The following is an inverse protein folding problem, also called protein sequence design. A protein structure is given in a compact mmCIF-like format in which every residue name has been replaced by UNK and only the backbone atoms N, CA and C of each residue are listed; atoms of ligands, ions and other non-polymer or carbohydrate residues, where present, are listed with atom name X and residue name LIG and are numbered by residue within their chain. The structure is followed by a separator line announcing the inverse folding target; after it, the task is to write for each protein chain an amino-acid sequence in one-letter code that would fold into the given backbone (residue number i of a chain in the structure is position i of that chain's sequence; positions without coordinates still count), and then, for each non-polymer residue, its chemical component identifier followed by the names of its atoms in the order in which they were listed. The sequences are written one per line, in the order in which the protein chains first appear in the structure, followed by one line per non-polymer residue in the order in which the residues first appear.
data_IF_775273920016
#
_entry.id   IF_775273920016
#
_cell.length_a   1.000
_cell.length_b   1.000
_cell.length_c   1.000
_cell.angle_alpha   90.00
_cell.angle_beta   90.00
_cell.angle_gamma   90.00
#
_symmetry.space_group_name_H-M   'P 1'
#
loop_
_entity.id
_entity.type
_entity.pdbx_description
1 polymer ?
#
# COMPACT_ATOMS: atom_id res chain seq x y z
N UNK A 1 -15.16 16.06 2.70
CA UNK A 1 -16.08 15.47 1.50
C UNK A 1 -16.24 14.41 1.79
N UNK A 2 -17.50 13.90 0.83
CA UNK A 2 -17.94 12.91 1.02
C UNK A 2 -18.42 12.39 -0.28
N UNK A 3 -17.60 11.06 -0.83
CA UNK A 3 -18.18 10.58 -2.32
C UNK A 3 -19.19 9.48 -1.82
N UNK A 4 -20.22 9.42 -2.86
CA UNK A 4 -21.34 8.13 -2.46
C UNK A 4 -21.07 7.35 -4.08
N UNK A 5 -20.64 5.90 -3.78
CA UNK A 5 -20.27 5.20 -4.55
C UNK A 5 -19.37 5.22 -5.74
N UNK A 6 -18.24 5.48 -4.80
CA UNK A 6 -17.00 5.89 -5.60
C UNK A 6 -15.68 5.33 -4.26
N UNK A 7 -14.91 6.07 -4.91
CA UNK A 7 -13.22 5.94 -4.19
C UNK A 7 -12.73 7.44 -4.31
N UNK A 8 -11.94 7.99 -3.37
CA UNK A 8 -11.17 9.20 -3.13
C UNK A 8 -12.29 9.63 -2.07
N UNK A 9 -12.38 9.74 -0.68
CA UNK A 9 -13.47 10.72 -0.91
C UNK A 9 -13.18 12.53 -0.55
N UNK A 10 -11.50 12.62 -0.95
CA UNK A 10 -11.20 14.10 -1.85
C UNK A 10 -10.81 14.12 -2.55
N UNK A 11 -9.46 13.36 -2.93
CA UNK A 11 -9.07 13.18 -4.40
C UNK A 11 -9.44 11.64 -5.02
N UNK A 12 -9.71 11.38 -5.95
CA UNK A 12 -9.45 10.03 -6.86
C UNK A 12 -8.18 10.45 -7.93
N UNK A 13 -7.28 9.66 -7.85
CA UNK A 13 -6.28 9.86 -9.04
C UNK A 13 -6.15 8.75 -9.83
N UNK A 14 -6.63 9.22 -10.72
CA UNK A 14 -5.82 7.85 -12.32
C UNK A 14 -5.16 8.38 -12.77
N UNK A 15 -3.81 7.87 -12.75
CA UNK A 15 -2.31 8.05 -13.46
C UNK A 15 -1.88 6.77 -14.73
N UNK A 16 -1.12 6.82 -15.74
CA UNK A 16 -0.24 5.85 -16.00
C UNK A 16 0.93 5.64 -16.08
N UNK A 17 1.12 6.31 -14.19
CA UNK A 17 2.23 6.00 -14.52
C UNK A 17 3.69 6.52 -14.54
N UNK A 18 3.54 6.90 -16.07
CA UNK A 18 4.55 7.43 -16.99
C UNK A 18 5.39 8.40 -16.26
N UNK A 19 6.40 8.69 -17.00
CA UNK A 19 7.85 9.31 -16.49
C UNK A 19 7.53 10.79 -16.43
N UNK A 20 6.85 11.43 -16.41
CA UNK A 20 6.39 12.61 -16.50
C UNK A 20 5.05 13.07 -15.60
N UNK A 21 4.87 12.38 -14.91
CA UNK A 21 3.98 13.36 -13.79
C UNK A 21 4.83 13.86 -12.35
N UNK A 22 4.10 14.47 -11.96
CA UNK A 22 4.42 14.86 -10.07
C UNK A 22 3.03 15.31 -9.73
N UNK A 23 2.75 14.58 -8.38
CA UNK A 23 1.71 15.09 -7.57
C UNK A 23 2.63 14.90 -6.38
N UNK A 24 2.81 16.02 -5.61
CA UNK A 24 3.05 16.95 -4.66
C UNK A 24 2.16 17.61 -3.70
N UNK A 25 2.16 17.31 -2.65
CA UNK A 25 1.44 17.98 -1.12
C UNK A 25 2.50 18.09 -0.80
N UNK A 26 2.99 19.49 -0.69
CA UNK A 26 3.98 19.97 0.19
C UNK A 26 3.15 21.04 1.34
N UNK A 27 2.13 21.16 1.82
CA UNK A 27 1.53 21.22 3.07
C UNK A 27 0.31 21.16 2.56
N UNK A 28 -0.79 20.29 3.05
CA UNK A 28 -1.97 19.62 3.09
C UNK A 28 -2.83 19.25 4.35
N UNK A 29 -3.90 19.36 4.41
CA UNK A 29 -4.81 19.15 5.57
C UNK A 29 -6.10 18.61 4.49
N UNK A 30 -6.24 16.79 4.82
CA UNK A 30 -7.60 16.11 4.30
C UNK A 30 -7.92 15.49 5.59
N UNK A 31 -9.22 15.78 5.87
CA UNK A 31 -9.46 15.14 7.53
C UNK A 31 -11.42 15.15 6.86
N UNK A 32 -11.55 14.05 7.71
CA UNK A 32 -13.12 14.14 7.61
C UNK A 32 -13.56 13.53 6.15
N UNK A 33 -12.84 13.35 5.37
CA UNK A 33 -13.20 13.00 4.14
C UNK A 33 -13.86 11.33 4.21
N UNK A 34 -15.06 10.74 3.12
CA UNK A 34 -15.60 10.14 3.31
C UNK A 34 -15.16 9.13 1.93
N UNK A 35 -15.77 7.41 1.28
CA UNK A 35 -15.67 7.04 0.14
C UNK A 35 -16.82 6.16 0.79
N UNK A 36 -17.98 5.92 -0.09
CA UNK A 36 -19.03 4.81 0.07
C UNK A 36 -18.96 3.94 -1.00
N UNK A 37 -18.97 2.87 -0.10
CA UNK A 37 -19.28 1.59 -1.27
C UNK A 37 -20.73 1.47 -1.96
N UNK A 38 -21.09 1.50 -3.24
CA UNK A 38 -22.30 0.69 -4.11
C UNK A 38 -22.52 -0.41 -3.20
N UNK A 39 -23.53 -0.63 -2.64
CA UNK A 39 -24.06 -2.11 -2.09
C UNK A 39 -24.91 -2.53 -3.61
N UNK A 40 -25.09 -1.40 -4.78
CA UNK A 40 -25.60 -2.46 -5.36
C UNK A 40 -24.78 -2.61 -6.73
N UNK A 41 -23.67 -3.05 -7.01
CA UNK A 41 -22.53 -3.56 -7.62
C UNK A 41 -21.56 -3.46 -7.32
N UNK A 42 -20.63 -4.84 -7.44
CA UNK A 42 -19.34 -5.37 -6.59
C UNK A 42 -18.06 -4.66 -7.76
N UNK A 43 -18.32 -4.86 -9.10
CA UNK A 43 -17.41 -4.59 -10.04
C UNK A 43 -17.76 -3.74 -10.84
N UNK A 44 -17.20 -1.96 -11.29
CA UNK A 44 -15.70 -2.05 -10.20
C UNK A 44 -15.82 -2.01 -9.36
N UNK A 45 -14.97 -2.15 -8.24
CA UNK A 45 -15.36 -1.99 -6.68
C UNK A 45 -15.24 -0.20 -6.11
N UNK A 46 -16.18 0.24 -5.30
CA UNK A 46 -15.89 1.79 -4.54
C UNK A 46 -15.76 1.32 -2.81
N UNK A 47 -15.93 2.31 -2.27
CA UNK A 47 -15.73 2.60 -0.61
C UNK A 47 -14.26 2.73 -0.44
N UNK A 48 -13.81 2.54 -1.16
CA UNK A 48 -11.74 2.65 -1.18
C UNK A 48 -11.50 4.24 -1.10
N UNK A 49 -10.28 4.42 0.09
CA UNK A 49 -9.50 5.91 0.14
C UNK A 49 -9.98 6.82 0.54
N UNK A 50 -10.50 6.89 1.60
CA UNK A 50 -11.63 7.55 2.14
C UNK A 50 -10.97 9.30 2.70
N UNK A 51 -9.74 9.52 2.18
CA UNK A 51 -8.95 10.41 1.49
C UNK A 51 -8.72 10.94 -0.10
N UNK A 52 -7.82 9.98 -0.08
CA UNK A 52 -6.85 9.83 -1.25
C UNK A 52 -7.22 8.61 -1.82
N UNK A 53 -7.46 8.19 -2.96
CA UNK A 53 -7.55 6.96 -3.68
C UNK A 53 -6.53 7.33 -5.00
N UNK A 54 -5.59 6.17 -5.34
CA UNK A 54 -4.49 6.06 -6.43
C UNK A 54 -4.46 5.21 -7.05
N UNK A 55 -4.97 5.20 -9.22
CA UNK A 55 -4.66 3.62 -9.25
C UNK A 55 -4.26 4.27 -10.35
N UNK A 56 -3.07 3.27 -10.68
CA UNK A 56 -1.45 3.20 -11.93
C UNK A 56 -2.38 2.27 -12.75
N UNK A 57 -2.12 2.93 -14.42
CA UNK A 57 -2.53 1.93 -15.15
C UNK A 57 -0.99 1.24 -15.54
N UNK A 58 -0.08 1.52 -15.84
CA UNK A 58 1.64 1.31 -16.06
C UNK A 58 2.09 1.20 -14.81
N UNK A 59 3.83 0.76 -15.11
CA UNK A 59 4.65 0.36 -14.10
C UNK A 59 5.15 1.91 -13.65
N UNK A 60 5.68 2.05 -12.59
CA UNK A 60 5.67 3.60 -11.88
C UNK A 60 7.29 3.81 -11.84
N UNK A 61 7.30 4.70 -12.69
CA UNK A 61 9.32 4.98 -12.25
C UNK A 61 9.40 6.02 -11.35
N UNK A 62 10.32 5.20 -10.33
CA UNK A 62 10.49 5.30 -8.83
C UNK A 62 11.63 6.33 -9.09
N UNK A 63 12.32 6.81 -10.19
CA UNK A 63 13.48 7.53 -10.24
C UNK A 63 12.74 9.35 -10.35
N UNK A 64 11.65 9.11 -10.75
CA UNK A 64 10.89 10.17 -10.91
C UNK A 64 10.70 10.98 -9.21
N UNK A 65 10.27 10.18 -8.48
CA UNK A 65 9.79 10.78 -6.99
C UNK A 65 8.31 11.49 -7.42
N UNK A 66 7.81 11.21 -8.29
CA UNK A 66 6.49 11.71 -9.27
C UNK A 66 5.07 11.75 -7.93
N UNK A 67 5.15 10.90 -6.85
CA UNK A 67 4.22 11.10 -5.69
C UNK A 67 5.04 11.75 -4.66
N UNK A 68 4.57 12.89 -3.55
CA UNK A 68 5.51 13.00 -2.74
C UNK A 68 4.48 13.43 -1.39
N UNK A 69 3.77 12.83 -0.45
CA UNK A 69 3.02 12.78 0.50
C UNK A 69 3.67 13.22 2.10
N UNK A 70 4.86 13.92 1.60
CA UNK A 70 5.26 14.34 3.08
C UNK A 70 5.11 15.48 3.33
N UNK A 71 3.76 16.24 3.07
CA UNK A 71 3.37 17.85 3.67
C UNK A 71 2.11 17.50 3.67
N UNK A 72 1.53 16.17 3.79
CA UNK A 72 0.20 16.14 3.92
C UNK A 72 0.01 15.49 5.27
N UNK A 73 -1.43 16.04 5.57
CA UNK A 73 -1.63 15.57 6.70
C UNK A 73 -2.85 14.92 6.61
N UNK A 74 -3.01 13.99 7.18
CA UNK A 74 -4.93 12.90 7.37
C UNK A 74 -5.20 12.88 8.55
N UNK A 75 -6.55 12.88 9.02
CA UNK A 75 -7.26 13.04 10.03
C UNK A 75 -8.61 12.41 9.85
N UNK A 76 -9.17 11.68 10.81
CA UNK A 76 -10.38 11.12 11.09
C UNK A 76 -11.36 10.64 9.37
N UNK A 77 -10.22 10.28 8.49
CA UNK A 77 -11.10 9.49 7.72
C UNK A 77 -11.59 8.73 7.27
N UNK A 78 -12.26 8.05 6.33
CA UNK A 78 -13.26 7.19 6.41
C UNK A 78 -13.33 6.35 5.32
N UNK A 79 -13.18 4.95 5.57
CA UNK A 79 -13.41 4.40 3.35
C UNK A 79 -14.55 2.99 4.36
N UNK A 80 -15.09 2.84 3.49
CA UNK A 80 -16.24 1.39 4.22
C UNK A 80 -15.37 0.03 3.62
N UNK A 81 -14.99 0.39 2.83
CA UNK A 81 -14.21 -1.04 2.01
C UNK A 81 -12.25 -0.96 3.00
N UNK A 82 -11.49 0.03 2.52
CA UNK A 82 -10.14 -0.03 2.63
C UNK A 82 -9.68 1.24 2.68
N UNK A 83 -7.98 1.47 3.66
CA UNK A 83 -7.40 2.70 3.12
C UNK A 83 -8.49 3.81 3.65
N UNK A 84 -8.58 3.87 5.13
CA UNK A 84 -9.52 5.18 5.86
C UNK A 84 -8.95 6.36 5.27
N UNK A 85 -7.66 6.33 5.04
CA UNK A 85 -7.14 7.57 4.60
C UNK A 85 -6.82 7.66 2.88
N UNK A 86 -5.63 6.56 2.87
CA UNK A 86 -4.96 6.66 1.38
C UNK A 86 -5.27 5.30 1.24
N UNK A 87 -5.59 4.89 -0.26
CA UNK A 87 -5.35 3.72 -0.96
C UNK A 87 -4.94 3.63 -2.00
N UNK A 88 -3.82 2.57 -2.61
CA UNK A 88 -2.87 2.77 -3.65
C UNK A 88 -3.30 1.72 -4.53
N UNK A 89 -3.45 1.50 -5.72
CA UNK A 89 -3.52 0.47 -6.74
C UNK A 89 -2.63 0.66 -7.22
N UNK A 90 -1.46 -0.05 -7.67
CA UNK A 90 -0.48 0.19 -8.29
C UNK A 90 0.31 -1.21 -8.38
N UNK A 91 0.83 -1.75 -9.96
CA UNK A 91 1.93 -2.72 -9.72
C UNK A 91 3.03 -2.95 -9.04
N UNK A 92 3.74 -1.62 -9.28
CA UNK A 92 4.93 -1.55 -8.40
C UNK A 92 5.13 -0.90 -6.56
N UNK A 93 3.70 -0.84 -5.93
CA UNK A 93 3.10 -0.62 -4.78
C UNK A 93 4.59 -0.60 -4.00
N UNK A 94 4.89 -1.74 -3.74
CA UNK A 94 6.31 -1.89 -2.74
C UNK A 94 7.05 -1.47 -3.12
N UNK A 95 8.16 -0.89 -4.64
CA UNK A 95 8.87 0.26 -4.93
C UNK A 95 8.12 1.15 -4.81
N UNK A 96 7.21 1.68 -4.93
CA UNK A 96 6.61 3.26 -4.71
C UNK A 96 7.22 3.68 -3.08
N UNK A 97 6.31 2.76 -2.36
CA UNK A 97 6.89 2.57 -0.20
C UNK A 97 7.60 2.30 0.04
N UNK A 98 8.76 1.68 -0.25
CA UNK A 98 10.05 1.99 0.10
C UNK A 98 11.03 3.13 -0.91
N UNK A 99 10.63 4.05 -1.25
CA UNK A 99 11.26 5.45 -1.58
C UNK A 99 11.24 6.17 -0.07
N UNK A 100 12.51 6.11 0.32
CA UNK A 100 12.53 7.23 1.12
C UNK A 100 13.05 6.16 2.67
N UNK A 101 12.55 6.65 3.34
CA UNK A 101 12.56 5.46 5.34
C UNK A 101 11.43 5.68 5.50
N UNK A 102 10.48 4.25 5.34
CA UNK A 102 9.68 3.90 6.13
C UNK A 102 8.41 3.82 5.49
N UNK A 103 8.21 4.28 3.89
CA UNK A 103 7.11 4.93 3.38
C UNK A 103 7.04 6.50 3.30
N UNK A 104 8.18 7.18 3.83
CA UNK A 104 8.68 8.51 3.70
C UNK A 104 7.64 9.55 2.21
N UNK A 105 7.79 9.33 1.35
CA UNK A 105 6.99 9.76 0.20
C UNK A 105 5.03 9.17 0.29
N UNK A 106 4.73 8.80 1.03
CA UNK A 106 3.60 7.88 0.77
C UNK A 106 2.57 8.41 2.18
N UNK A 107 3.58 8.14 3.46
CA UNK A 107 2.64 8.37 4.81
C UNK A 107 2.07 9.24 5.28
N UNK A 108 2.73 10.59 5.09
CA UNK A 108 2.14 11.63 5.36
C UNK A 108 2.53 12.11 7.00
N UNK A 109 1.63 12.13 8.13
CA UNK A 109 1.39 12.21 9.17
C UNK A 109 1.47 11.25 9.76
N UNK A 110 1.11 10.08 8.90
CA UNK A 110 1.12 8.49 9.56
C UNK A 110 2.22 8.20 10.25
N UNK A 111 2.08 7.65 11.80
CA UNK A 111 3.58 7.08 12.50
C UNK A 111 3.39 5.91 13.26
N UNK A 112 4.41 5.04 12.78
CA UNK A 112 4.53 3.48 12.96
C UNK A 112 5.09 3.32 14.26
N UNK A 113 3.53 1.76 14.27
CA UNK A 113 3.12 1.34 15.75
C UNK A 113 2.72 2.72 16.73
N UNK A 114 2.15 3.82 16.07
CA UNK A 114 1.07 4.12 16.77
C UNK A 114 -0.32 4.40 15.69
N UNK A 115 -0.21 4.87 14.77
CA UNK A 115 -1.04 4.80 13.89
C UNK A 115 -2.07 3.68 13.67
N UNK A 116 -3.33 3.83 12.69
CA UNK A 116 -4.22 2.60 12.87
C UNK A 116 -3.28 2.13 11.29
N UNK A 117 -3.04 0.73 10.99
CA UNK A 117 -2.53 0.08 9.75
C UNK A 117 -3.72 0.30 9.34
N UNK A 118 -5.06 0.44 8.89
CA UNK A 118 -6.22 0.95 7.97
C UNK A 118 -6.02 1.94 7.39
N UNK A 119 -5.38 2.87 8.07
CA UNK A 119 -5.23 4.52 7.46
C UNK A 119 -4.57 4.33 6.06
N UNK A 120 -3.48 3.38 6.03
CA UNK A 120 -2.94 3.31 4.65
C UNK A 120 -2.82 1.69 4.05
N UNK A 121 -3.77 1.69 3.11
CA UNK A 121 -3.78 -0.20 2.04
C UNK A 121 -3.28 0.85 1.21
N UNK A 122 -3.23 -0.83 -0.07
CA UNK A 122 -3.06 -0.63 -1.49
C UNK A 122 -3.07 -2.15 -1.89
N UNK A 123 -2.82 -2.28 -3.04
CA UNK A 123 -3.14 -3.80 -3.63
C UNK A 123 -2.11 -3.37 -4.66
N UNK A 124 -0.70 -4.61 -4.92
CA UNK A 124 -0.05 -4.62 -5.93
C UNK A 124 -0.67 -5.04 -7.21
N UNK A 125 -1.56 -4.21 -7.88
CA UNK A 125 -2.16 -4.29 -9.25
C UNK A 125 -2.32 -3.05 -10.46
N UNK A 126 -2.22 -3.60 -11.38
CA UNK A 126 -2.96 -2.35 -12.12
C UNK A 126 -4.00 -2.01 -12.52
N UNK A 127 -4.72 -0.84 -13.15
CA UNK A 127 -5.91 -0.29 -13.13
C UNK A 127 -6.49 -1.29 -14.10
N UNK A 128 -6.35 -2.07 -15.00
CA UNK A 128 -7.03 -3.00 -16.08
C UNK A 128 -7.57 -4.52 -15.39
N UNK A 129 -6.55 -4.78 -14.47
CA UNK A 129 -6.70 -6.03 -13.60
C UNK A 129 -7.49 -5.77 -12.53
N UNK A 130 -7.13 -5.04 -12.03
CA UNK A 130 -8.09 -4.26 -10.78
C UNK A 130 -9.84 -4.30 -10.97
N UNK A 131 -9.80 -3.48 -11.60
CA UNK A 131 -11.16 -3.10 -12.26
C UNK A 131 -11.76 -3.60 -12.33
N UNK A 132 -11.57 -5.29 -12.49
CA UNK A 132 -12.37 -6.43 -13.17
C UNK A 132 -12.53 -7.40 -11.81
N UNK A 133 -11.67 -7.10 -11.01
CA UNK A 133 -11.74 -7.71 -9.29
C UNK A 133 -13.08 -7.60 -8.63
N UNK A 134 -13.95 -8.53 -8.07
CA UNK A 134 -14.42 -8.82 -6.74
C UNK A 134 -14.32 -8.07 -5.71
N UNK A 135 -14.91 -7.34 -4.72
CA UNK A 135 -14.45 -7.21 -3.96
C UNK A 135 -13.65 -8.15 -2.64
N UNK A 136 -14.37 -9.01 -2.64
CA UNK A 136 -13.51 -10.35 -2.17
C UNK A 136 -12.38 -10.68 -2.30
N UNK A 137 -11.99 -10.82 -3.89
CA UNK A 137 -10.69 -11.05 -4.30
C UNK A 137 -9.51 -10.15 -3.77
N UNK A 138 -9.96 -8.51 -3.77
CA UNK A 138 -9.67 -7.61 -3.53
C UNK A 138 -9.55 -7.50 -2.02
N UNK A 139 -9.88 -8.00 -1.29
CA UNK A 139 -10.08 -8.43 0.57
C UNK A 139 -8.88 -9.22 0.60
N UNK A 140 -8.90 -10.29 0.00
CA UNK A 140 -7.35 -11.07 0.17
C UNK A 140 -6.47 -10.68 -0.26
N UNK A 141 -6.28 -9.84 -1.02
CA UNK A 141 -4.89 -9.31 -1.98
C UNK A 141 -4.25 -7.88 -1.50
N UNK A 142 -5.89 -7.09 -0.67
CA UNK A 142 -4.50 -5.87 -0.54
C UNK A 142 -4.12 -6.24 1.18
N UNK A 143 -2.88 -5.08 1.52
CA UNK A 143 -2.52 -5.35 2.20
C UNK A 143 -2.03 -3.82 2.89
N UNK A 144 -1.84 -3.53 4.29
CA UNK A 144 -1.37 -2.40 4.63
C UNK A 144 -0.30 -1.72 4.45
N UNK A 145 -0.19 -0.29 4.08
CA UNK A 145 1.36 -0.02 3.64
C UNK A 145 2.75 -0.69 4.01
N UNK A 146 2.54 -0.54 5.52
CA UNK A 146 3.44 -0.94 6.26
C UNK A 146 4.05 -2.33 5.81
N UNK A 147 3.64 -3.38 5.64
CA UNK A 147 3.79 -4.46 5.28
C UNK A 147 4.87 -4.38 4.12
N UNK A 148 5.27 -3.46 2.95
CA UNK A 148 5.97 -3.32 2.15
C UNK A 148 7.07 -2.45 2.71
N UNK A 149 6.99 -2.07 3.87
CA UNK A 149 8.34 -0.71 4.06
C UNK A 149 9.64 -2.00 4.53
N UNK A 150 9.71 -2.55 4.95
CA UNK A 150 10.79 -3.19 5.02
C UNK A 150 10.92 -4.23 3.44
N UNK A 151 12.99 -4.17 2.99
CA UNK A 151 12.70 -5.28 2.33
C UNK A 151 12.26 -6.45 2.93
N UNK A 152 12.05 -7.83 2.42
CA UNK A 152 11.66 -8.99 2.89
C UNK A 152 13.18 -9.31 2.78
N UNK A 153 13.80 -9.24 4.59
CA UNK A 153 14.99 -9.72 5.32
C UNK A 153 14.57 -11.20 4.67
N UNK A 154 15.64 -11.88 3.80
CA UNK A 154 15.18 -13.20 3.35
C UNK A 154 15.06 -13.91 4.76
N UNK A 155 13.66 -14.62 4.39
CA UNK A 155 13.24 -15.37 5.65
C UNK A 155 14.39 -16.46 5.86
N UNK A 156 15.37 -16.10 7.25
CA UNK A 156 16.33 -17.09 7.87
C UNK A 156 15.08 -17.69 8.60
N UNK A 157 14.87 -18.71 7.77
CA UNK A 157 14.21 -20.08 8.78
C UNK A 157 15.14 -20.22 9.22
N UNK A 158 15.03 -20.11 10.84
CA UNK A 158 15.70 -20.44 11.98
C UNK A 158 14.68 -21.64 12.21
N UNK A 159 15.24 -22.96 11.48
CA UNK A 159 14.97 -24.17 11.58
C UNK A 159 15.64 -24.83 12.59
N UNK A 160 15.13 -24.25 13.99
CA UNK A 160 15.81 -25.35 15.35
C UNK A 160 15.28 -26.72 14.73
N UNK A 161 15.84 -27.56 14.04
CA UNK A 161 15.84 -28.64 14.38
C UNK A 161 16.22 -29.30 15.40
N UNK A 162 15.07 -29.16 16.67
CA UNK A 162 15.31 -29.95 17.72
C UNK A 162 14.38 -31.63 17.73
N UNK A 163 14.96 -32.62 17.09
CA UNK A 163 14.37 -34.00 17.58
C UNK A 163 15.99 -34.65 17.36
N UNK A 164 15.69 -35.14 18.70
CA UNK A 164 16.80 -35.85 19.34
C UNK A 164 17.36 -37.10 18.30
N UNK A 165 18.24 -36.68 17.67
CA UNK A 165 19.58 -37.99 17.69
C UNK A 165 21.41 -37.68 17.69
N UNK A 166 21.49 -38.69 17.93
CA UNK A 166 23.08 -38.10 18.82
C UNK A 166 23.82 -38.13 16.92
N UNK A 167 24.17 -37.40 16.50
CA UNK A 167 24.98 -36.97 15.25
C UNK A 167 26.79 -37.01 16.34
N UNK A 168 27.73 -37.58 16.45
CA UNK A 168 29.12 -38.07 16.23
C UNK A 168 29.79 -37.08 14.94
N UNK A 169 30.06 -35.64 15.38
CA UNK A 169 30.77 -34.92 14.40
C UNK A 169 32.17 -35.85 14.32
N UNK A 170 32.62 -36.50 12.92
CA UNK A 170 33.85 -36.62 12.91
C UNK A 170 34.55 -35.76 11.52
N UNK A 171 35.61 -34.90 12.44
CA UNK A 171 36.01 -34.24 11.82
C UNK A 171 36.62 -34.74 9.95
N UNK A 172 36.42 -33.82 9.16
CA UNK A 172 36.77 -34.08 7.67
C UNK A 172 38.33 -33.23 8.00
N UNK A 173 39.41 -33.54 7.52
CA UNK A 173 40.84 -33.65 7.78
C UNK A 173 40.57 -33.08 5.79
N UNK A 174 41.16 -31.50 5.61
CA UNK A 174 41.35 -31.24 4.42
C UNK A 174 40.00 -30.14 3.60
N UNK A 175 39.76 -28.89 4.10
CA UNK A 175 39.47 -27.98 3.69
C UNK A 175 40.71 -27.09 3.58
N UNK A 176 41.60 -27.29 2.28
CA UNK A 176 43.02 -26.27 1.79
C UNK A 176 42.08 -25.02 1.17
#
# INVERSE_FOLDING_TARGET
CIIDKGNGGAIYMATDCSSQFEFKINDGLIQECKAKSDTSKDVPATGYGGGIYIIGSKDYDVSTSGIDFRGLKIYKNTADKAGQSIYIVMRNLAELVRQGDDGEYVKGNYTTGVSDKKELEGIPANSSTYETLPTSEIEQQQRDLEYFWSHPSHSIYHIKYRSGGQNNGEDQQWCG
#
